data_IF_604235880328
#
_entry.id   IF_604235880328
#
_cell.length_a   1.000
_cell.length_b   1.000
_cell.length_c   1.000
_cell.angle_alpha   90.00
_cell.angle_beta   90.00
_cell.angle_gamma   90.00
#
_symmetry.space_group_name_H-M   'P 1'
#
loop_
_entity.id
_entity.type
_entity.pdbx_description
1 polymer ?
#
# COMPACT_ATOMS: atom_id res chain seq x y z
N UNK A 1 8.08 4.56 -2.72
CA UNK A 1 8.39 3.69 -2.50
C UNK A 1 8.40 4.81 -0.38
N UNK A 2 7.83 3.91 0.32
CA UNK A 2 7.58 4.57 1.51
C UNK A 2 7.59 3.31 2.50
N UNK A 3 8.38 3.55 3.71
CA UNK A 3 8.40 2.46 4.33
C UNK A 3 7.17 2.84 6.00
N UNK A 4 6.59 1.82 6.10
CA UNK A 4 4.84 2.23 7.24
C UNK A 4 5.59 0.94 8.52
N UNK A 5 4.89 1.52 9.42
CA UNK A 5 5.10 0.39 10.89
C UNK A 5 3.54 0.24 11.25
N UNK A 6 3.10 -0.85 11.02
CA UNK A 6 1.78 -1.23 11.82
C UNK A 6 1.92 -1.21 13.15
N UNK A 7 0.62 -1.52 14.02
CA UNK A 7 0.17 -1.24 14.77
C UNK A 7 1.08 -2.68 15.74
N UNK A 8 1.19 -3.74 15.05
CA UNK A 8 2.10 -5.25 15.32
C UNK A 8 3.35 -4.49 15.39
N UNK A 9 3.88 -3.72 14.92
CA UNK A 9 5.48 -3.30 14.75
C UNK A 9 5.98 -3.93 13.91
N UNK A 10 5.29 -4.04 12.44
CA UNK A 10 6.16 -5.31 11.58
C UNK A 10 6.18 -3.91 10.46
N UNK A 11 7.20 -3.98 9.33
CA UNK A 11 7.56 -3.06 8.49
C UNK A 11 7.18 -3.35 7.44
N UNK A 12 6.78 -2.25 6.53
CA UNK A 12 6.13 -2.94 5.11
C UNK A 12 6.69 -1.27 4.38
N UNK A 13 7.07 -2.08 3.22
CA UNK A 13 6.94 -1.10 2.14
C UNK A 13 6.03 -0.97 1.23
N UNK A 14 5.81 0.63 1.34
CA UNK A 14 3.97 0.91 0.73
C UNK A 14 4.73 1.63 -0.44
N UNK A 15 4.38 1.21 -1.98
CA UNK A 15 4.64 1.62 -3.43
C UNK A 15 3.53 1.28 -3.95
N UNK A 16 2.93 2.72 -5.10
CA UNK A 16 2.01 2.75 -5.48
C UNK A 16 2.04 2.07 -6.98
N UNK A 17 0.72 0.92 -7.24
CA UNK A 17 0.98 0.01 -8.49
C UNK A 17 0.01 0.26 -9.51
N UNK A 18 0.04 -0.02 -10.34
CA UNK A 18 -0.77 0.07 -11.45
C UNK A 18 -1.57 -1.40 -11.60
N UNK A 19 -3.00 -1.58 -11.45
CA UNK A 19 -3.26 -2.94 -12.10
C UNK A 19 -4.05 -2.94 -13.45
N UNK A 20 -4.68 -3.96 -13.84
CA UNK A 20 -5.30 -4.00 -15.13
C UNK A 20 -6.66 -2.63 -14.99
N UNK A 21 -6.65 -2.26 -16.26
CA UNK A 21 -7.37 -1.29 -16.26
C UNK A 21 -7.36 -0.01 -16.11
N UNK A 22 -6.33 0.14 -15.48
CA UNK A 22 -5.54 1.72 -15.35
C UNK A 22 -5.89 1.84 -13.44
N UNK A 23 -6.42 0.68 -12.76
CA UNK A 23 -6.71 0.85 -11.26
C UNK A 23 -5.38 1.15 -10.84
N UNK A 24 -5.29 2.12 -9.97
CA UNK A 24 -4.39 2.90 -8.98
C UNK A 24 -4.08 1.97 -7.81
N UNK A 25 -3.52 1.28 -7.07
CA UNK A 25 -3.32 0.72 -6.07
C UNK A 25 -2.52 0.90 -4.99
N UNK A 26 -2.29 1.31 -3.80
CA UNK A 26 -1.49 0.79 -2.95
C UNK A 26 -0.92 -0.43 -2.29
N UNK A 27 0.07 -0.94 -2.46
CA UNK A 27 0.75 -2.44 -2.32
C UNK A 27 1.96 -2.46 -1.24
N UNK A 28 1.67 -3.09 -0.36
CA UNK A 28 2.17 -3.12 1.18
C UNK A 28 2.80 -4.40 0.62
N UNK A 29 4.30 -4.40 0.86
CA UNK A 29 5.21 -5.44 1.08
C UNK A 29 5.72 -5.63 2.36
N UNK A 30 5.81 -6.69 3.05
CA UNK A 30 6.13 -6.72 4.35
C UNK A 30 8.04 -7.03 3.88
N UNK A 31 8.53 -6.24 5.14
CA UNK A 31 10.37 -5.91 5.07
C UNK A 31 10.67 -7.65 5.39
N UNK A 32 10.22 -7.93 6.32
CA UNK A 32 10.68 -9.30 7.43
C UNK A 32 9.67 -10.33 7.62
N UNK A 33 9.50 -11.71 7.74
CA UNK A 33 8.54 -12.38 7.42
C UNK A 33 8.04 -12.67 5.87
N UNK A 34 7.36 -14.31 6.26
CA UNK A 34 6.19 -14.32 5.17
C UNK A 34 5.22 -14.22 4.93
N UNK A 35 4.53 -13.11 5.23
CA UNK A 35 3.60 -12.81 5.06
C UNK A 35 2.94 -12.01 3.27
N UNK A 36 1.84 -12.38 2.70
CA UNK A 36 1.52 -12.12 1.41
C UNK A 36 1.54 -10.48 1.30
N UNK A 37 2.02 -10.16 -0.06
CA UNK A 37 2.28 -8.99 0.05
C UNK A 37 0.35 -8.04 -0.14
N UNK A 38 0.13 -7.40 0.44
CA UNK A 38 -1.61 -6.49 0.73
C UNK A 38 -1.72 -5.26 0.07
N UNK A 39 -2.76 -4.93 -0.74
CA UNK A 39 -2.98 -4.72 -1.39
C UNK A 39 -4.57 -3.72 -1.48
N UNK A 40 -4.55 -2.32 -1.67
CA UNK A 40 -5.81 -1.38 -1.83
C UNK A 40 -6.28 -0.66 -2.99
N UNK A 41 -7.17 -0.25 -3.28
CA UNK A 41 -7.53 0.72 -3.76
C UNK A 41 -7.17 2.45 -3.51
N UNK A 42 -6.30 3.19 -4.51
CA UNK A 42 -6.53 4.32 -4.20
C UNK A 42 -7.41 4.94 -4.76
N UNK A 43 -7.80 6.13 -4.60
CA UNK A 43 -8.94 6.57 -4.92
C UNK A 43 -8.52 8.00 -6.18
N UNK A 44 -7.54 7.47 -6.95
CA UNK A 44 -6.49 8.57 -7.65
C UNK A 44 -6.71 8.46 -9.20
N UNK A 45 -6.16 9.44 -10.05
CA UNK A 45 -6.48 8.95 -11.53
C UNK A 45 -4.90 8.04 -12.20
N UNK A 46 -4.00 8.71 -11.38
CA UNK A 46 -2.67 8.13 -12.06
C UNK A 46 -1.47 7.58 -10.96
N UNK A 47 -0.73 6.97 -11.08
CA UNK A 47 0.23 6.59 -10.23
C UNK A 47 0.99 7.56 -10.20
N UNK A 48 1.62 8.44 -10.56
CA UNK A 48 2.24 9.77 -9.73
C UNK A 48 0.97 10.64 -9.07
N UNK A 49 -0.19 10.96 -9.39
CA UNK A 49 -1.11 11.04 -8.38
C UNK A 49 -0.63 10.19 -6.97
N UNK A 50 -0.92 8.73 -7.07
CA UNK A 50 -1.08 8.21 -5.91
C UNK A 50 0.90 8.44 -5.38
N UNK A 51 1.03 8.22 -6.24
CA UNK A 51 2.70 8.39 -5.21
C UNK A 51 2.90 9.51 -4.84
N UNK A 52 2.46 11.16 -5.19
CA UNK A 52 2.24 12.21 -4.34
C UNK A 52 1.31 12.06 -3.10
N UNK A 53 0.15 11.45 -3.06
CA UNK A 53 -0.87 11.42 -2.08
C UNK A 53 -0.37 10.34 -1.00
N UNK A 54 0.65 9.45 -1.54
CA UNK A 54 1.04 8.09 -0.52
C UNK A 54 2.50 9.26 0.20
N UNK A 55 2.86 9.42 -0.08
CA UNK A 55 3.92 10.26 0.27
C UNK A 55 3.81 11.41 1.12
N UNK A 56 2.47 12.22 0.83
CA UNK A 56 1.82 13.32 1.50
C UNK A 56 0.98 12.93 2.91
N UNK A 57 0.55 11.34 3.10
CA UNK A 57 0.00 10.54 3.79
C UNK A 57 0.75 10.88 5.11
N UNK A 58 -0.02 11.14 6.30
CA UNK A 58 0.12 11.31 7.60
C UNK A 58 -0.21 9.68 8.30
N UNK A 59 0.72 8.81 9.32
CA UNK A 59 1.58 7.66 9.71
C UNK A 59 -0.26 7.05 10.12
N UNK A 60 -1.27 7.96 10.79
CA UNK A 60 -2.56 7.56 10.66
C UNK A 60 -3.26 7.43 9.33
N UNK A 61 -3.54 8.12 8.25
CA UNK A 61 -3.88 7.79 7.13
C UNK A 61 -3.19 6.68 6.41
N UNK A 62 -1.79 5.98 6.50
CA UNK A 62 -1.38 4.79 6.30
C UNK A 62 -2.10 3.64 7.00
N UNK A 63 -1.93 3.88 8.12
CA UNK A 63 -3.35 2.78 9.03
C UNK A 63 -4.26 2.53 8.82
N UNK A 64 -4.86 3.43 8.05
CA UNK A 64 -6.13 2.96 7.26
C UNK A 64 -6.50 2.62 6.04
N UNK A 65 -5.28 2.81 4.99
CA UNK A 65 -5.12 2.59 4.13
C UNK A 65 -4.64 1.10 4.46
N UNK A 66 -3.72 1.00 5.24
CA UNK A 66 -3.86 -0.97 5.42
C UNK A 66 -4.64 -1.38 6.15
N UNK A 67 -5.34 -1.25 6.79
CA UNK A 67 -6.22 -1.72 7.53
C UNK A 67 -7.78 -2.44 6.56
N UNK A 68 -7.67 -1.06 5.50
CA UNK A 68 -8.43 -1.60 3.93
C UNK A 68 -7.89 -2.25 2.77
N UNK A 69 -6.47 -2.76 2.97
CA UNK A 69 -5.52 -3.57 2.32
C UNK A 69 -6.25 -5.30 2.41
N UNK A 70 -6.03 -6.08 1.26
CA UNK A 70 -6.68 -7.28 1.27
C UNK A 70 -5.31 -7.99 1.08
N UNK A 71 -5.12 -9.50 1.28
CA UNK A 71 -4.10 -10.00 0.81
C UNK A 71 -4.17 -10.56 -0.74
N UNK A 72 -2.96 -10.38 -1.42
CA UNK A 72 -2.74 -10.52 -2.65
C UNK A 72 -2.95 -11.79 -2.86
N UNK A 73 -4.12 -12.78 -3.70
CA UNK A 73 -4.15 -13.86 -3.51
C UNK A 73 -2.92 -14.78 -4.38
N UNK A 74 -2.07 -15.88 -3.64
CA UNK A 74 -1.09 -16.36 -4.41
C UNK A 74 -1.49 -17.45 -5.77
N UNK A 75 -1.21 -17.00 -6.82
CA UNK A 75 -1.64 -17.45 -8.16
C UNK A 75 -0.66 -18.83 -8.22
#
# INVERSE_FOLDING_TARGET
MRVFRDDGGNRWDVVVGRESWGTVVAIFVVQEGAEAPRETMMKVRSPEEGTRELMAMTEEELGDLFTRSAAKPSE
#
